data_IF_931930058646
#
_entry.id   IF_931930058646
#
_cell.length_a   1.000
_cell.length_b   1.000
_cell.length_c   1.000
_cell.angle_alpha   90.00
_cell.angle_beta   90.00
_cell.angle_gamma   90.00
#
_symmetry.space_group_name_H-M   'P 1'
#
loop_
_entity.id
_entity.type
_entity.pdbx_description
1 polymer ?
#
# COMPACT_ATOMS: atom_id res chain seq x y z
N UNK A 1 8.27 -4.69 25.71
CA UNK A 1 7.49 -5.66 25.34
C UNK A 1 7.25 -6.38 24.70
N UNK A 2 7.07 -5.83 23.09
CA UNK A 2 6.01 -6.50 21.95
C UNK A 2 7.02 -7.23 21.51
N UNK A 3 8.47 -7.36 21.07
CA UNK A 3 8.82 -8.01 20.60
C UNK A 3 9.37 -9.60 21.09
N UNK A 4 9.50 -9.24 23.02
CA UNK A 4 9.70 -10.48 23.64
C UNK A 4 8.10 -11.10 23.75
N UNK A 5 7.17 -10.27 23.93
CA UNK A 5 5.85 -11.11 23.54
C UNK A 5 5.81 -12.15 22.10
N UNK A 6 5.91 -11.37 21.03
CA UNK A 6 5.78 -12.24 19.62
C UNK A 6 7.16 -13.56 19.23
N UNK A 7 8.34 -12.79 20.03
CA UNK A 7 9.15 -13.50 19.50
C UNK A 7 9.50 -13.72 17.91
N UNK A 8 10.79 -14.01 17.17
CA UNK A 8 11.48 -13.83 16.28
C UNK A 8 10.08 -14.57 14.86
N UNK A 9 9.65 -15.94 15.77
CA UNK A 9 8.23 -16.20 14.71
C UNK A 9 7.04 -15.34 14.94
N UNK A 10 6.54 -14.89 15.78
CA UNK A 10 5.12 -14.26 15.80
C UNK A 10 6.04 -12.84 14.68
N UNK A 11 7.04 -12.08 14.87
CA UNK A 11 7.35 -10.88 14.05
C UNK A 11 8.09 -11.15 12.76
N UNK A 12 8.16 -12.36 12.62
CA UNK A 12 7.83 -12.94 10.97
C UNK A 12 6.77 -13.33 10.60
N UNK A 13 5.60 -13.77 11.07
CA UNK A 13 3.96 -13.93 10.50
C UNK A 13 3.49 -12.90 10.53
N UNK A 14 3.67 -11.84 11.06
CA UNK A 14 3.11 -10.24 11.18
C UNK A 14 3.67 -9.52 10.16
N UNK A 15 4.99 -9.71 9.48
CA UNK A 15 6.48 -9.07 8.75
C UNK A 15 5.05 -9.83 7.04
N UNK A 16 5.56 -11.39 7.16
CA UNK A 16 5.01 -11.85 6.07
C UNK A 16 3.52 -11.54 5.82
N UNK A 17 2.21 -11.40 6.76
CA UNK A 17 1.18 -10.91 6.55
C UNK A 17 1.44 -9.72 5.97
N UNK A 18 1.08 -8.48 6.42
CA UNK A 18 1.34 -7.31 5.44
C UNK A 18 2.01 -6.89 4.52
N UNK A 19 3.29 -7.69 4.20
CA UNK A 19 3.94 -8.52 2.47
C UNK A 19 3.20 -8.62 2.40
N UNK A 20 2.55 -9.75 1.93
CA UNK A 20 1.41 -10.53 1.41
C UNK A 20 0.41 -9.73 0.64
N UNK A 21 0.03 -9.04 1.84
CA UNK A 21 -1.36 -8.37 1.92
C UNK A 21 -1.07 -7.01 0.87
N UNK A 22 0.61 -6.51 1.02
CA UNK A 22 0.74 -5.40 0.18
C UNK A 22 1.23 -5.94 -1.42
N UNK A 23 1.72 -7.27 -1.39
CA UNK A 23 1.90 -7.82 -2.85
C UNK A 23 0.18 -8.03 -3.44
N UNK A 24 -0.50 -8.42 -2.47
CA UNK A 24 -1.79 -8.64 -2.90
C UNK A 24 -2.86 -7.36 -3.72
N UNK A 25 -2.48 -5.93 -2.71
CA UNK A 25 -2.86 -4.83 -3.37
C UNK A 25 -1.98 -4.10 -4.45
N UNK A 26 -0.97 -4.91 -4.90
CA UNK A 26 0.13 -4.46 -5.80
C UNK A 26 -0.39 -4.76 -7.26
N UNK A 27 -0.29 -6.39 -7.22
CA UNK A 27 -1.25 -7.26 -8.22
C UNK A 27 -2.83 -6.91 -9.02
N UNK A 28 -3.50 -6.49 -7.82
CA UNK A 28 -4.60 -5.79 -7.84
C UNK A 28 -4.67 -4.46 -8.58
N UNK A 29 -3.88 -3.72 -8.48
CA UNK A 29 -3.51 -2.26 -8.64
C UNK A 29 -3.01 -2.55 -9.81
N UNK A 30 -1.86 -2.97 -10.63
CA UNK A 30 -1.73 -3.25 -11.65
C UNK A 30 -2.63 -4.22 -12.45
N UNK A 31 -3.13 -5.00 -12.27
CA UNK A 31 -4.73 -5.47 -13.50
C UNK A 31 -5.33 -4.06 -13.37
N UNK A 32 -5.90 -3.08 -12.44
CA UNK A 32 -6.86 -2.03 -12.58
C UNK A 32 -5.84 -0.55 -13.44
N UNK A 33 -4.71 -1.11 -14.10
CA UNK A 33 -3.81 -0.22 -14.85
C UNK A 33 -3.45 0.78 -14.24
N UNK A 34 -2.89 0.69 -13.26
CA UNK A 34 -2.12 1.74 -12.10
C UNK A 34 -0.32 0.72 -12.38
N UNK A 35 0.55 1.48 -12.90
CA UNK A 35 1.83 1.11 -12.86
C UNK A 35 2.64 0.98 -11.50
N UNK A 36 3.16 0.06 -11.07
CA UNK A 36 3.61 -0.25 -9.77
C UNK A 36 5.23 0.31 -9.76
N UNK A 37 5.21 1.57 -9.37
CA UNK A 37 7.03 2.27 -9.66
C UNK A 37 8.50 1.40 -9.18
N UNK A 38 7.81 0.78 -7.66
CA UNK A 38 8.82 0.08 -6.86
C UNK A 38 9.07 -1.42 -7.60
N UNK A 39 9.87 -2.04 -8.09
CA UNK A 39 9.85 -3.20 -8.44
C UNK A 39 10.02 -4.23 -7.05
N UNK A 40 11.00 -3.87 -5.80
CA UNK A 40 11.09 -4.41 -4.74
C UNK A 40 10.24 -3.03 -3.63
N UNK A 41 9.52 -4.24 -2.49
CA UNK A 41 8.71 -3.61 -1.43
C UNK A 41 9.10 -4.30 -0.23
N UNK A 42 8.45 -3.80 0.71
CA UNK A 42 7.67 -4.46 1.69
C UNK A 42 6.28 -4.31 2.17
N UNK A 43 6.05 -3.58 2.84
CA UNK A 43 4.61 -2.58 2.93
C UNK A 43 4.24 -1.78 2.21
N UNK A 44 5.20 -1.00 1.34
CA UNK A 44 5.11 -0.01 1.12
C UNK A 44 5.01 0.01 -0.52
N UNK A 45 4.18 0.71 -1.31
CA UNK A 45 4.09 0.94 -3.02
C UNK A 45 3.70 2.08 -3.03
N UNK A 46 4.30 2.52 -4.58
CA UNK A 46 3.92 4.11 -5.33
C UNK A 46 3.28 3.42 -6.57
N UNK A 47 2.38 4.28 -6.83
CA UNK A 47 1.08 3.74 -7.88
C UNK A 47 1.50 5.01 -8.75
N UNK A 48 2.01 5.21 -10.10
CA UNK A 48 1.58 6.18 -11.15
C UNK A 48 0.14 5.99 -11.67
N UNK A 49 -0.72 7.11 -11.61
CA UNK A 49 -2.47 6.89 -11.87
C UNK A 49 -2.31 6.42 -13.20
N UNK A 50 -3.30 5.48 -13.51
CA UNK A 50 -3.58 5.57 -15.04
C UNK A 50 -4.61 7.03 -15.76
N UNK A 51 -4.12 6.94 -17.23
CA UNK A 51 -5.35 7.91 -18.14
C UNK A 51 -6.27 7.91 -17.33
N UNK A 52 -7.16 9.14 -17.23
CA UNK A 52 -8.33 9.64 -16.93
C UNK A 52 -8.47 9.43 -15.46
N UNK A 53 -7.37 8.90 -14.10
CA UNK A 53 -7.58 9.09 -12.84
C UNK A 53 -6.60 10.52 -12.55
N UNK A 54 -7.18 10.99 -11.84
CA UNK A 54 -6.52 12.18 -11.41
C UNK A 54 -6.95 11.96 -9.64
N UNK A 55 -5.57 13.08 -9.02
CA UNK A 55 -5.06 13.44 -7.55
C UNK A 55 -6.36 13.84 -7.11
N UNK A 56 -7.43 14.46 -7.58
CA UNK A 56 -8.63 14.84 -6.98
C UNK A 56 -9.63 14.01 -6.88
N UNK A 57 -9.36 12.56 -8.15
CA UNK A 57 -10.75 11.69 -7.89
C UNK A 57 -10.07 10.83 -6.66
N UNK A 58 -9.10 10.39 -6.64
CA UNK A 58 -8.37 9.46 -5.47
C UNK A 58 -8.38 10.30 -4.26
N UNK A 59 -8.03 11.72 -3.74
CA UNK A 59 -8.41 12.17 -2.40
C UNK A 59 -9.77 12.22 -2.18
N UNK A 60 -11.01 12.62 -3.05
CA UNK A 60 -12.44 12.04 -3.08
C UNK A 60 -12.74 11.02 -2.33
N UNK A 61 -11.92 9.73 -3.51
CA UNK A 61 -12.25 8.35 -3.23
C UNK A 61 -12.28 7.99 -1.92
N UNK A 62 -10.70 8.48 -1.53
CA UNK A 62 -10.18 8.06 0.43
C UNK A 62 -11.01 9.06 0.95
N UNK A 63 -10.71 9.96 1.18
CA UNK A 63 -11.54 10.75 1.84
C UNK A 63 -13.19 10.60 2.35
N UNK A 64 -13.82 9.99 1.53
CA UNK A 64 -15.04 9.44 2.36
C UNK A 64 -15.24 8.03 2.67
N UNK A 65 -13.73 7.18 2.34
CA UNK A 65 -13.74 6.24 3.27
C UNK A 65 -12.54 6.42 4.96
N UNK A 66 -12.40 7.87 4.57
CA UNK A 66 -11.45 8.39 6.22
C UNK A 66 -10.04 7.29 6.18
N UNK A 67 -10.10 7.33 4.68
CA UNK A 67 -8.44 6.62 4.03
C UNK A 67 -7.22 7.62 3.56
N UNK A 68 -6.10 7.78 4.40
CA UNK A 68 -5.07 8.59 3.86
C UNK A 68 -4.10 7.94 3.05
N UNK A 69 -3.95 8.88 2.24
CA UNK A 69 -2.39 8.14 0.80
C UNK A 69 -1.66 9.63 1.04
N UNK A 70 -0.70 8.84 1.01
CA UNK A 70 0.68 9.62 0.66
C UNK A 70 0.55 10.18 -0.84
N UNK A 71 0.62 11.56 -0.93
CA UNK A 71 0.91 12.07 -2.78
C UNK A 71 1.92 12.43 -2.43
N UNK A 72 2.74 11.48 -3.52
CA UNK A 72 4.19 12.19 -3.87
C UNK A 72 4.71 13.02 -4.72
N UNK A 73 3.87 13.14 -5.53
CA UNK A 73 3.83 14.17 -6.96
C UNK A 73 2.52 13.51 -7.33
N UNK A 74 2.11 14.90 -9.21
CA UNK A 74 1.52 14.55 -9.74
C UNK A 74 1.05 13.51 -10.37
N UNK A 75 0.00 12.51 -9.93
CA UNK A 75 -0.26 11.51 -11.07
C UNK A 75 0.52 10.39 -10.12
N UNK A 76 1.01 10.46 -8.84
CA UNK A 76 1.51 9.20 -8.09
C UNK A 76 1.23 9.29 -6.66
N UNK A 77 0.98 8.57 -6.47
CA UNK A 77 0.59 8.18 -4.63
C UNK A 77 1.62 6.90 -4.49
N UNK A 78 1.56 7.05 -2.75
CA UNK A 78 2.22 6.08 -2.25
C UNK A 78 1.17 5.13 -0.78
N UNK A 79 1.01 4.37 -0.80
CA UNK A 79 0.52 3.53 -0.08
C UNK A 79 1.24 2.23 0.75
N UNK A 80 1.24 2.38 2.33
CA UNK A 80 1.75 1.68 2.96
C UNK A 80 0.60 0.85 3.78
N UNK A 81 1.13 -0.20 4.26
CA UNK A 81 0.18 -1.36 5.04
C UNK A 81 1.20 -1.49 6.03
N UNK A 82 0.33 -2.18 7.32
CA UNK A 82 0.54 -1.86 8.63
C UNK A 82 0.16 -3.21 9.46
N UNK A 83 0.27 -3.55 10.54
CA UNK A 83 -0.09 -4.91 11.28
C UNK A 83 -1.50 -4.99 10.91
N UNK A 84 -2.42 -4.16 10.86
CA UNK A 84 -4.22 -4.24 10.92
C UNK A 84 -4.60 -4.59 10.18
N UNK A 85 -4.22 -5.29 8.81
CA UNK A 85 -4.48 -5.70 7.76
C UNK A 85 -4.83 -6.84 7.92
#
# INVERSE_FOLDING_TARGET
MYAVYHGPDGLRRIARRVHGFTVKVANIARDLGYTVLNPSFFDTISLRLPPGVTDAVVRRATQTRRINLRHVEEGVIALSLDETV
#
